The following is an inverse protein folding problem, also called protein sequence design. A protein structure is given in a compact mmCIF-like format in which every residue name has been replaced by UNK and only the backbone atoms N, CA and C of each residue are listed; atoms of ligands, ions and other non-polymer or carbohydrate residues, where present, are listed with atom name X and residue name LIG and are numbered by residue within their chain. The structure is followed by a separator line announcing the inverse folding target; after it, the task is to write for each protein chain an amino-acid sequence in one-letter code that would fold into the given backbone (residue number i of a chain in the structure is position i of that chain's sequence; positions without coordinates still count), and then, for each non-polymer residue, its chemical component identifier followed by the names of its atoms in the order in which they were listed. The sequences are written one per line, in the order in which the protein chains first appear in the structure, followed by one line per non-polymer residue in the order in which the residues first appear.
data_IF_421106086070
#
_entry.id   IF_421106086070
#
_cell.length_a   1.000
_cell.length_b   1.000
_cell.length_c   1.000
_cell.angle_alpha   90.00
_cell.angle_beta   90.00
_cell.angle_gamma   90.00
#
_symmetry.space_group_name_H-M   'P 1'
#
loop_
_entity.id
_entity.type
_entity.pdbx_description
1 polymer ?
#
# COMPACT_ATOMS: atom_id res chain seq x y z
N UNK A 1 -17.69 -2.48 3.30
CA UNK A 1 -16.93 -3.40 3.39
C UNK A 1 -16.54 -3.95 4.84
N UNK A 2 -16.80 -4.65 5.42
CA UNK A 2 -16.82 -5.23 7.00
C UNK A 2 -15.41 -5.85 6.86
N UNK A 3 -14.80 -5.56 8.07
CA UNK A 3 -13.52 -6.33 8.56
C UNK A 3 -13.46 -7.33 9.86
N UNK A 4 -13.66 -8.59 9.56
CA UNK A 4 -14.13 -9.61 10.68
C UNK A 4 -12.37 -9.64 11.24
N UNK A 5 -12.41 -10.08 12.46
CA UNK A 5 -11.55 -10.70 13.08
C UNK A 5 -11.03 -12.35 12.91
N UNK A 6 -9.76 -12.96 12.40
CA UNK A 6 -9.75 -14.65 12.10
C UNK A 6 -11.09 -15.41 13.22
N UNK A 7 -11.26 -14.76 14.66
CA UNK A 7 -12.26 -15.93 15.18
C UNK A 7 -13.61 -15.13 14.73
N UNK A 8 -13.93 -14.26 14.30
CA UNK A 8 -15.15 -14.09 13.98
C UNK A 8 -15.09 -14.76 12.56
N UNK A 9 -14.60 -14.53 11.74
CA UNK A 9 -14.26 -15.25 10.32
C UNK A 9 -14.63 -17.08 9.97
N UNK A 10 -13.92 -17.29 11.04
CA UNK A 10 -13.77 -18.60 11.07
C UNK A 10 -15.08 -19.40 11.86
N UNK A 11 -15.86 -18.43 12.74
CA UNK A 11 -17.16 -18.79 13.17
C UNK A 11 -18.25 -18.62 12.32
N UNK A 12 -18.45 -17.65 11.21
CA UNK A 12 -19.33 -17.64 10.57
C UNK A 12 -18.86 -18.13 9.16
N UNK A 13 -17.28 -19.22 8.95
CA UNK A 13 -16.94 -19.28 7.60
C UNK A 13 -18.26 -20.45 7.04
N UNK A 14 -18.66 -21.25 7.74
CA UNK A 14 -19.87 -22.30 6.78
C UNK A 14 -21.18 -21.30 6.63
N UNK A 15 -21.52 -20.42 6.73
CA UNK A 15 -22.57 -19.26 5.81
C UNK A 15 -21.85 -18.55 5.18
N UNK A 16 -20.62 -17.81 5.34
CA UNK A 16 -20.23 -17.40 3.80
C UNK A 16 -20.00 -18.34 2.47
N UNK A 17 -19.78 -19.70 3.24
CA UNK A 17 -19.73 -20.82 1.75
C UNK A 17 -20.64 -20.66 1.19
N UNK A 18 -21.91 -20.81 1.88
CA UNK A 18 -23.54 -20.79 0.92
C UNK A 18 -23.73 -19.53 0.45
N UNK A 19 -23.65 -18.09 1.01
CA UNK A 19 -23.94 -16.88 0.50
C UNK A 19 -23.84 -16.45 -0.77
N UNK A 20 -25.22 -16.50 -1.27
CA UNK A 20 -24.90 -15.31 -2.68
C UNK A 20 -24.60 -13.90 -2.60
N UNK A 21 -25.26 -13.19 -1.20
CA UNK A 21 -24.66 -11.66 -1.32
C UNK A 21 -23.41 -11.28 -0.49
N UNK A 22 -22.69 -12.11 -0.12
CA UNK A 22 -20.98 -11.63 0.65
C UNK A 22 -20.37 -12.45 0.44
N UNK A 23 -19.07 -12.07 -0.49
CA UNK A 23 -17.86 -12.60 -0.56
C UNK A 23 -17.20 -12.04 0.56
N UNK A 24 -16.32 -13.46 1.67
CA UNK A 24 -15.37 -12.89 1.86
C UNK A 24 -13.89 -12.97 1.76
N UNK A 25 -13.00 -12.32 1.48
CA UNK A 25 -11.91 -11.95 1.02
C UNK A 25 -10.84 -12.42 2.20
N UNK A 26 -9.44 -12.50 2.16
CA UNK A 26 -8.68 -12.87 2.45
C UNK A 26 -7.68 -11.60 2.64
N UNK A 27 -7.06 -10.80 2.87
CA UNK A 27 -5.93 -9.84 3.23
C UNK A 27 -5.02 -9.50 3.87
N UNK A 28 -3.49 -9.24 3.48
CA UNK A 28 -2.63 -9.64 4.27
C UNK A 28 -1.45 -8.31 3.64
N UNK A 29 -1.20 -7.80 5.01
CA UNK A 29 -0.43 -6.29 4.72
C UNK A 29 0.97 -6.66 3.84
N UNK A 30 1.64 -5.86 2.56
CA UNK A 30 2.96 -6.29 2.45
C UNK A 30 3.96 -6.18 3.22
N UNK A 31 4.68 -7.20 3.45
CA UNK A 31 5.59 -6.88 4.39
C UNK A 31 6.98 -7.18 4.53
N UNK A 32 7.03 -7.97 3.08
CA UNK A 32 8.50 -8.48 2.36
C UNK A 32 8.29 -8.66 0.83
N UNK A 33 9.04 -7.74 -0.05
CA UNK A 33 9.10 -7.84 -1.16
C UNK A 33 9.17 -9.17 -1.69
N UNK A 34 9.89 -10.05 -0.85
CA UNK A 34 10.13 -11.68 -1.33
C UNK A 34 8.95 -12.24 -1.96
N UNK A 35 7.62 -12.01 -1.19
CA UNK A 35 6.48 -12.61 -1.22
C UNK A 35 5.08 -11.94 -2.00
N UNK A 36 4.68 -12.56 -2.88
CA UNK A 36 3.28 -12.13 -3.16
C UNK A 36 2.78 -11.24 -3.06
N UNK A 37 2.47 -10.23 -3.41
CA UNK A 37 1.11 -9.29 -2.62
C UNK A 37 -0.22 -9.70 -2.33
N UNK A 38 -1.31 -9.71 -1.46
CA UNK A 38 -2.37 -10.48 -1.40
C UNK A 38 -3.40 -8.99 -1.40
N UNK A 39 -2.88 -8.08 -1.48
CA UNK A 39 -3.89 -6.89 -1.49
C UNK A 39 -4.89 -6.17 -2.72
N UNK A 40 -4.53 -7.41 -3.62
CA UNK A 40 -5.76 -7.58 -4.93
C UNK A 40 -6.88 -8.41 -4.47
N UNK A 41 -7.33 -9.01 -2.59
CA UNK A 41 -8.33 -9.95 -2.58
C UNK A 41 -8.60 -10.88 -3.04
N UNK A 42 -8.00 -11.18 -4.05
CA UNK A 42 -8.07 -12.58 -5.33
C UNK A 42 -7.66 -13.98 -4.78
N UNK A 43 -6.47 -13.86 -3.53
CA UNK A 43 -5.96 -15.20 -2.74
C UNK A 43 -7.00 -16.37 -2.80
N UNK A 44 -8.00 -15.92 -1.57
CA UNK A 44 -9.16 -16.44 -1.29
C UNK A 44 -10.24 -15.55 -1.50
N UNK A 45 -11.39 -16.30 -1.86
CA UNK A 45 -12.62 -16.05 -2.03
C UNK A 45 -13.34 -16.95 -1.75
N UNK A 46 -14.45 -16.43 -0.72
CA UNK A 46 -15.31 -17.46 -0.57
C UNK A 46 -17.20 -16.73 -0.46
N UNK A 47 -17.99 -17.45 -1.50
CA UNK A 47 -18.37 -18.76 -1.70
C UNK A 47 -16.73 -18.24 -3.19
N UNK A 48 -16.28 -19.56 -3.83
CA UNK A 48 -15.61 -19.12 -5.06
C UNK A 48 -15.75 -18.41 -6.36
N UNK A 49 -16.05 -18.16 -7.04
CA UNK A 49 -16.63 -16.81 -8.43
C UNK A 49 -15.42 -16.73 -9.43
N UNK A 50 -15.96 -17.20 -10.37
CA UNK A 50 -14.68 -16.74 -11.78
C UNK A 50 -14.75 -15.01 -11.94
N UNK A 51 -15.60 -14.11 -11.29
CA UNK A 51 -15.69 -13.01 -11.55
C UNK A 51 -14.02 -12.45 -10.55
N UNK A 52 -13.36 -11.74 -11.19
CA UNK A 52 -12.68 -10.60 -10.64
C UNK A 52 -13.21 -9.48 -9.98
N UNK A 53 -12.60 -9.78 -8.54
CA UNK A 53 -13.12 -8.01 -7.97
C UNK A 53 -11.92 -7.58 -7.22
N UNK A 54 -12.30 -5.86 -8.27
CA UNK A 54 -11.33 -4.81 -8.13
C UNK A 54 -11.84 -4.04 -6.78
N UNK A 55 -10.87 -4.18 -5.56
CA UNK A 55 -10.95 -2.95 -4.70
C UNK A 55 -10.60 -1.61 -5.17
N UNK A 56 -11.40 -1.16 -4.63
CA UNK A 56 -11.36 0.49 -4.99
C UNK A 56 -10.07 1.21 -4.45
N UNK A 57 -9.16 1.38 -5.13
CA UNK A 57 -7.81 2.29 -4.68
C UNK A 57 -7.50 3.33 -3.11
N UNK A 58 -8.81 3.77 -3.42
CA UNK A 58 -9.08 4.66 -1.94
C UNK A 58 -9.17 3.87 -0.72
N UNK A 59 -10.07 2.57 -0.89
CA UNK A 59 -10.09 1.73 0.04
C UNK A 59 -8.81 0.75 0.26
N UNK A 60 -8.45 0.26 -0.74
CA UNK A 60 -6.89 -0.28 -1.01
C UNK A 60 -6.11 0.26 0.02
N UNK A 61 -5.99 1.75 0.07
CA UNK A 61 -5.01 2.30 0.09
C UNK A 61 -4.88 2.97 1.78
N UNK A 62 -6.39 3.00 2.12
CA UNK A 62 -7.04 3.26 3.73
C UNK A 62 -6.07 1.34 4.06
N UNK A 63 -6.50 0.55 3.82
CA UNK A 63 -6.08 -0.39 3.94
C UNK A 63 -4.76 -1.30 4.18
N UNK A 64 -3.93 -0.40 3.44
CA UNK A 64 -2.39 -0.65 3.74
C UNK A 64 -2.07 0.06 4.57
N UNK A 65 -2.82 1.08 4.73
CA UNK A 65 -2.10 2.29 5.83
C UNK A 65 -2.34 2.17 7.16
N UNK A 66 -3.81 1.20 7.39
CA UNK A 66 -3.91 0.98 8.42
C UNK A 66 -3.85 -0.45 8.88
N UNK A 67 -3.46 -1.62 8.19
CA UNK A 67 -2.66 -3.25 8.57
C UNK A 67 -1.30 -2.52 8.42
N UNK A 68 -0.96 -1.48 8.28
CA UNK A 68 0.33 -1.74 8.66
C UNK A 68 1.76 -2.41 7.13
N UNK A 69 0.97 -1.94 5.93
CA UNK A 69 2.08 -2.55 5.07
C UNK A 69 3.41 -1.87 5.31
N UNK A 70 4.01 -2.51 4.68
CA UNK A 70 5.37 -2.17 4.99
C UNK A 70 6.07 -1.48 3.10
N UNK A 71 5.95 -2.40 2.30
CA UNK A 71 6.25 -2.11 1.21
C UNK A 71 4.83 -1.22 0.35
N UNK A 72 5.18 -0.56 -0.39
CA UNK A 72 4.04 -0.50 -1.74
C UNK A 72 4.05 -0.90 -3.29
N UNK A 73 2.88 -1.25 -3.99
CA UNK A 73 2.86 -2.08 -5.21
C UNK A 73 3.84 -1.07 -6.14
N UNK A 74 3.32 0.33 -6.35
CA UNK A 74 4.41 1.14 -7.15
C UNK A 74 4.06 2.59 -6.43
N UNK A 75 4.72 3.24 -7.62
CA UNK A 75 4.91 4.51 -7.23
C UNK A 75 3.71 5.81 -7.16
N UNK A 76 3.21 5.23 -8.15
CA UNK A 76 1.60 5.91 -8.01
C UNK A 76 0.88 5.93 -6.55
N UNK A 77 0.70 4.56 -6.01
CA UNK A 77 0.45 4.26 -4.40
C UNK A 77 1.15 5.31 -3.68
N UNK A 78 2.57 5.47 -3.83
CA UNK A 78 2.98 6.09 -3.19
C UNK A 78 2.65 7.64 -3.11
N UNK A 79 2.74 7.91 -4.43
CA UNK A 79 1.35 9.58 -4.25
C UNK A 79 0.63 9.45 -3.85
N UNK A 80 -0.30 8.25 -3.78
CA UNK A 80 -1.38 8.62 -2.76
C UNK A 80 -1.28 8.24 -1.47
N UNK A 81 -0.60 7.82 -0.91
CA UNK A 81 -0.20 7.70 0.34
C UNK A 81 0.20 9.29 0.93
N UNK A 82 0.87 9.64 -0.03
CA UNK A 82 1.62 11.13 0.22
C UNK A 82 0.66 12.31 0.31
N UNK A 83 -0.45 12.27 -0.58
CA UNK A 83 -1.58 12.87 -0.99
C UNK A 83 -2.12 13.07 0.26
N UNK A 84 -3.35 11.17 0.67
CA UNK A 84 -3.36 11.23 1.70
C UNK A 84 -2.55 11.92 3.50
N UNK A 85 -1.44 11.14 3.45
CA UNK A 85 -0.96 11.64 4.35
C UNK A 85 -0.62 13.74 4.35
N UNK A 86 -0.63 14.06 3.34
CA UNK A 86 -0.56 15.69 3.45
C UNK A 86 0.85 15.95 3.53
N UNK A 87 1.65 15.06 2.73
CA UNK A 87 2.99 15.30 2.21
C UNK A 87 3.72 15.73 1.42
N UNK A 88 4.36 16.39 0.72
CA UNK A 88 5.02 16.86 -0.41
C UNK A 88 6.70 17.04 -0.21
N UNK A 89 7.22 16.23 -0.96
CA UNK A 89 8.84 16.11 -1.33
C UNK A 89 9.41 16.76 -2.09
N UNK A 90 8.35 17.42 -3.43
CA UNK A 90 8.64 18.18 -4.56
C UNK A 90 9.52 19.41 -4.25
N UNK A 91 10.24 20.01 -5.29
CA UNK A 91 10.07 21.82 -5.25
C UNK A 91 9.36 22.75 -5.07
N UNK A 92 9.12 23.54 -3.97
CA UNK A 92 8.50 24.47 -3.75
C UNK A 92 8.43 25.70 -4.41
N UNK A 93 7.42 26.09 -4.65
CA UNK A 93 7.28 27.74 -5.18
C UNK A 93 7.96 28.79 -4.02
N UNK A 94 8.50 29.53 -4.34
CA UNK A 94 9.06 30.69 -3.43
C UNK A 94 8.15 30.82 -2.52
N UNK A 95 6.75 31.02 -2.85
CA UNK A 95 5.87 31.63 -2.04
C UNK A 95 5.30 30.80 -1.67
N UNK A 96 5.51 29.44 -1.63
CA UNK A 96 5.32 28.32 -0.71
C UNK A 96 6.71 28.15 0.34
N UNK A 97 7.51 28.18 -0.07
CA UNK A 97 8.50 28.10 0.61
C UNK A 97 9.06 28.84 2.20
N UNK A 98 7.71 29.14 3.05
CA UNK A 98 7.53 30.13 3.93
C UNK A 98 7.89 29.23 5.42
N UNK A 99 7.96 29.49 6.45
CA UNK A 99 8.54 29.04 7.92
C UNK A 99 6.37 28.40 7.59
N UNK A 100 6.57 27.07 8.42
CA UNK A 100 4.83 27.20 8.77
C UNK A 100 3.75 26.30 7.59
N UNK A 101 4.64 27.05 6.81
CA UNK A 101 3.65 26.06 5.33
C UNK A 101 3.80 24.16 5.19
N UNK A 102 5.26 24.14 5.03
CA UNK A 102 5.59 22.27 5.08
C UNK A 102 6.64 22.60 6.41
N UNK A 103 6.56 21.30 7.14
CA UNK A 103 7.34 20.87 7.65
C UNK A 103 8.73 20.31 7.29
N UNK A 104 9.52 19.65 8.83
CA UNK A 104 11.12 19.41 8.06
C UNK A 104 10.40 17.80 7.53
N UNK A 105 9.21 17.23 7.73
CA UNK A 105 8.93 15.67 7.73
C UNK A 105 8.24 16.03 6.02
N UNK A 106 8.20 16.92 5.47
CA UNK A 106 7.54 17.26 4.54
C UNK A 106 5.90 17.25 4.79
N UNK A 107 5.26 17.43 5.81
CA UNK A 107 3.97 17.74 6.12
C UNK A 107 3.40 18.98 6.01
N UNK A 108 2.88 19.33 4.97
CA UNK A 108 1.73 20.36 4.42
C UNK A 108 0.73 20.75 5.85
N UNK A 109 0.97 21.88 6.22
CA UNK A 109 -0.41 22.31 7.44
C UNK A 109 -1.11 23.45 6.44
N UNK A 110 -0.26 24.14 5.41
CA UNK A 110 -1.57 25.36 5.04
C UNK A 110 -2.51 24.34 4.03
N UNK A 111 -3.58 25.24 4.22
CA UNK A 111 -4.62 24.28 3.21
C UNK A 111 -4.74 24.89 1.88
N UNK A 112 -4.18 26.61 1.87
CA UNK A 112 -4.26 26.86 0.37
C UNK A 112 -3.09 26.13 -0.42
N UNK A 113 -2.16 26.08 0.51
CA UNK A 113 -0.91 25.26 -0.26
C UNK A 113 -1.12 23.96 -0.86
N UNK A 114 -1.83 23.01 0.59
CA UNK A 114 -2.74 21.36 -0.19
C UNK A 114 -3.08 21.70 -1.67
N UNK A 115 -4.21 23.00 -1.41
CA UNK A 115 -4.88 23.02 -2.96
C UNK A 115 -4.17 22.73 -4.12
N UNK A 116 -2.75 24.14 -4.18
CA UNK A 116 -2.08 24.63 -4.89
C UNK A 116 -0.92 23.25 -5.49
N UNK A 117 -1.09 22.69 -4.22
CA UNK A 117 0.16 21.12 -4.79
C UNK A 117 -0.87 20.17 -5.09
N UNK A 118 -2.28 20.11 -5.29
CA UNK A 118 -2.81 18.95 -6.25
C UNK A 118 -3.16 18.50 -5.13
N UNK A 119 -3.10 18.33 -3.78
CA UNK A 119 -3.33 17.54 -2.68
C UNK A 119 -4.71 17.19 -2.43
N UNK A 120 -5.42 16.21 -2.97
CA UNK A 120 -7.45 16.27 -3.12
C UNK A 120 -7.96 16.31 -1.67
N UNK A 121 -8.89 16.70 -1.71
CA UNK A 121 -9.84 16.91 -0.65
C UNK A 121 -9.39 15.59 0.54
N UNK A 122 -9.48 14.32 0.06
CA UNK A 122 -9.31 13.24 0.90
C UNK A 122 -7.76 13.37 1.75
N UNK A 123 -7.50 13.22 2.76
CA UNK A 123 -6.64 13.17 3.74
C UNK A 123 -6.45 13.58 5.11
N UNK A 124 -5.72 13.17 6.05
CA UNK A 124 -5.54 13.49 7.02
C UNK A 124 -5.27 15.04 7.37
N UNK A 125 -6.32 15.53 8.73
CA UNK A 125 -6.26 17.19 8.86
C UNK A 125 -5.00 17.49 9.54
N UNK A 126 -4.87 16.82 10.58
CA UNK A 126 -3.54 16.84 11.52
C UNK A 126 -2.31 15.99 10.69
N UNK A 127 -1.26 16.35 11.33
CA UNK A 127 0.13 15.55 11.18
C UNK A 127 -0.02 13.79 11.37
N UNK A 128 -0.17 12.90 10.52
CA UNK A 128 -0.76 11.75 11.22
C UNK A 128 1.00 10.68 11.27
N UNK A 129 1.55 11.23 10.88
CA UNK A 129 3.14 10.75 10.56
C UNK A 129 3.36 9.63 12.14
N UNK A 130 3.21 10.44 13.27
CA UNK A 130 3.49 10.16 14.86
C UNK A 130 3.09 8.85 15.08
N UNK A 131 1.60 8.96 14.69
CA UNK A 131 0.50 8.21 14.69
C UNK A 131 1.00 6.71 13.66
N UNK A 132 0.97 6.55 12.61
CA UNK A 132 1.28 5.42 12.23
C UNK A 132 2.96 4.64 12.35
N UNK A 133 3.87 5.66 12.37
CA UNK A 133 5.03 5.21 13.01
C UNK A 133 4.89 4.36 14.53
N UNK A 134 4.35 4.81 15.29
CA UNK A 134 3.62 4.32 16.45
C UNK A 134 2.86 2.83 16.44
N UNK A 135 2.02 2.77 15.25
CA UNK A 135 1.04 1.46 14.99
C UNK A 135 2.05 0.64 14.51
N UNK A 136 2.85 1.04 13.68
CA UNK A 136 4.06 0.07 12.64
C UNK A 136 5.00 -0.86 13.44
N UNK A 137 5.40 -0.10 14.46
CA UNK A 137 6.14 0.11 15.35
C UNK A 137 5.73 -1.50 16.58
N UNK A 138 4.52 -0.84 16.66
CA UNK A 138 3.56 -2.07 18.00
C UNK A 138 4.25 -3.28 17.17
N UNK A 139 3.30 -3.67 15.71
CA UNK A 139 2.84 -4.66 14.88
C UNK A 139 4.44 -5.20 14.77
N UNK A 140 5.57 -4.26 14.47
CA UNK A 140 6.99 -4.99 14.35
C UNK A 140 7.80 -5.35 15.74
N UNK A 141 6.72 -5.34 17.01
CA UNK A 141 7.57 -5.92 18.30
C UNK A 141 8.84 -4.45 18.25
N UNK A 142 8.75 -3.47 17.94
CA UNK A 142 9.77 -2.55 17.74
C UNK A 142 10.89 -2.53 17.01
N UNK A 143 10.93 -3.54 16.08
CA UNK A 143 11.79 -3.29 14.96
C UNK A 143 11.56 -2.46 13.72
N UNK A 144 12.97 -1.91 14.09
CA UNK A 144 12.78 -0.96 12.91
C UNK A 144 12.80 -0.75 11.43
N UNK A 145 12.00 0.70 10.76
CA UNK A 145 11.24 0.54 9.86
C UNK A 145 11.83 1.07 8.93
N UNK A 146 13.29 1.51 8.77
CA UNK A 146 14.28 2.48 7.72
C UNK A 146 14.21 1.93 6.58
N UNK A 147 14.54 0.72 6.08
CA UNK A 147 15.13 0.54 4.76
C UNK A 147 13.50 0.16 3.82
N UNK A 148 12.68 0.15 4.55
CA UNK A 148 11.00 -0.09 3.70
C UNK A 148 10.65 1.39 3.40
N UNK A 149 9.41 1.16 2.29
CA UNK A 149 8.78 2.02 1.73
C UNK A 149 8.70 3.07 2.82
N UNK A 150 7.85 2.43 3.27
CA UNK A 150 6.80 3.22 4.54
C UNK A 150 7.93 4.12 5.80
N UNK A 151 8.53 2.95 5.70
CA UNK A 151 9.87 3.93 6.69
C UNK A 151 10.29 5.09 6.26
N UNK A 152 10.58 5.24 4.93
CA UNK A 152 11.31 6.14 4.21
C UNK A 152 9.97 7.35 4.25
N UNK A 153 9.29 7.10 3.83
CA UNK A 153 7.47 8.25 3.95
C UNK A 153 8.02 8.62 5.69
N UNK A 154 7.55 7.39 6.40
CA UNK A 154 7.24 7.94 7.50
C UNK A 154 8.50 9.01 8.22
N UNK A 155 9.79 8.48 7.47
CA UNK A 155 10.67 9.29 8.67
C UNK A 155 11.04 10.52 7.47
N UNK A 156 10.16 10.87 6.24
CA UNK A 156 9.88 12.45 5.93
C UNK A 156 11.15 12.52 4.62
N UNK A 157 11.52 10.66 4.45
CA UNK A 157 12.08 10.83 3.02
C UNK A 157 11.74 10.47 1.79
N UNK A 158 11.77 10.76 0.72
CA UNK A 158 11.14 11.05 -0.91
C UNK A 158 11.90 9.61 -1.25
N UNK A 159 10.70 9.51 -1.49
CA UNK A 159 10.74 7.55 -2.51
C UNK A 159 10.78 8.19 -3.97
N UNK A 160 11.68 7.62 -5.08
CA UNK A 160 11.85 7.68 -6.15
C UNK A 160 10.87 6.59 -6.94
N UNK A 161 11.11 6.44 -8.27
CA UNK A 161 10.40 5.93 -9.25
C UNK A 161 11.44 4.22 -9.30
N UNK A 162 12.62 4.59 -9.23
CA UNK A 162 13.63 3.53 -9.02
C UNK A 162 13.81 2.41 -7.45
N UNK A 163 12.75 3.08 -6.56
CA UNK A 163 12.85 2.23 -5.60
C UNK A 163 11.42 1.13 -5.45
N UNK A 164 11.20 1.30 -7.29
CA UNK A 164 9.88 0.17 -7.32
C UNK A 164 10.63 -0.58 -8.34
N UNK A 165 10.81 -2.07 -8.12
CA UNK A 165 10.72 -3.21 -9.16
C UNK A 165 9.87 -2.88 -10.25
N UNK A 166 10.04 -2.32 -11.26
CA UNK A 166 9.25 -2.79 -12.65
C UNK A 166 9.02 -3.97 -12.88
N UNK A 167 7.74 -4.60 -12.50
CA UNK A 167 7.91 -6.16 -12.97
C UNK A 167 8.41 -6.31 -14.52
N UNK A 168 9.33 -7.19 -14.21
CA UNK A 168 10.23 -7.48 -15.49
C UNK A 168 9.56 -8.14 -16.22
N UNK A 169 8.98 -8.02 -17.36
CA UNK A 169 8.40 -9.13 -17.84
C UNK A 169 8.40 -10.82 -17.73
N UNK A 170 7.45 -11.17 -17.21
CA UNK A 170 7.23 -12.46 -17.05
C UNK A 170 6.30 -13.64 -18.04
N UNK A 171 7.51 -13.27 -19.10
CA UNK A 171 7.11 -14.18 -20.86
C UNK A 171 8.30 -13.59 -21.24
N UNK A 172 9.16 -13.99 -22.00
CA UNK A 172 9.51 -15.47 -22.22
C UNK A 172 10.88 -16.17 -22.03
N UNK A 173 10.53 -17.12 -21.66
CA UNK A 173 12.13 -18.60 -20.82
C UNK A 173 10.83 -19.53 -22.06
N UNK A 174 11.05 -19.47 -23.55
CA UNK A 174 10.66 -20.29 -24.45
C UNK A 174 12.20 -21.23 -24.15
N UNK A 175 11.56 -22.71 -23.53
CA UNK A 175 12.35 -23.51 -23.44
C UNK A 175 12.43 -24.14 -24.57
N UNK A 176 13.40 -23.86 -25.34
CA UNK A 176 13.70 -24.97 -26.55
C UNK A 176 14.22 -25.88 -26.42
N UNK A 177 13.02 -26.97 -26.74
CA UNK A 177 13.14 -28.41 -27.17
C UNK A 177 13.88 -28.94 -27.91
N UNK A 178 14.88 -28.19 -28.37
CA UNK A 178 16.13 -28.92 -29.10
C UNK A 178 16.90 -29.42 -28.13
N UNK A 179 16.92 -29.16 -27.33
CA UNK A 179 18.48 -30.38 -26.65
C UNK A 179 18.20 -31.52 -26.12
N UNK A 180 17.41 -32.34 -26.87
CA UNK A 180 16.91 -33.54 -26.24
C UNK A 180 17.23 -34.29 -28.02
N UNK A 181 18.39 -34.17 -28.13
CA UNK A 181 19.22 -35.02 -29.23
C UNK A 181 20.53 -35.10 -29.21
N UNK A 182 21.29 -35.76 -28.53
CA UNK A 182 22.62 -36.58 -29.20
C UNK A 182 23.14 -36.83 -27.86
N UNK A 183 22.87 -38.16 -27.26
CA UNK A 183 24.05 -38.92 -26.88
C UNK A 183 23.10 -40.56 -27.10
N UNK A 184 24.09 -40.55 -28.35
CA UNK A 184 24.08 -41.86 -28.59
C UNK A 184 25.35 -42.23 -28.56
#
# INVERSE_FOLDING_TARGET
MVLFSPYEANQLFPRFRTSEGVRLHVFAPQNNQAVPSLEDLDFLTLPFTASAFSLPRPLALQLNLFVGSLYLQDYKTYRDVCSVLRLYFGPLPPYLAKPGIINVSGFVHDLNARKELGMGELGFENNALPFFRGMLKLRRFGRGLGPSHMGKILYGTRLRKSDFVEEAAAADIEIDEDTLMLDG
#
